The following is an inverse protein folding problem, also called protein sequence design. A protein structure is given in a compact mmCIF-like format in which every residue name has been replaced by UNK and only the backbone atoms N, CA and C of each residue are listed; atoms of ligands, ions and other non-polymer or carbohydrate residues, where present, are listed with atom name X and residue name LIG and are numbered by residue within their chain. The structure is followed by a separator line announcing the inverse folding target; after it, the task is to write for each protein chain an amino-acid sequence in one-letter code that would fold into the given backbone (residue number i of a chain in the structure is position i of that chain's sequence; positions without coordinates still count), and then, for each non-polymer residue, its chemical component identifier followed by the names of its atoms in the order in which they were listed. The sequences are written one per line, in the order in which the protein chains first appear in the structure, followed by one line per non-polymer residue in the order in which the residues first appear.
data_IF_638325160875
#
_entry.id   IF_638325160875
#
_cell.length_a   1.000
_cell.length_b   1.000
_cell.length_c   1.000
_cell.angle_alpha   90.00
_cell.angle_beta   90.00
_cell.angle_gamma   90.00
#
_symmetry.space_group_name_H-M   'P 1'
#
loop_
_entity.id
_entity.type
_entity.pdbx_description
1 polymer ?
#
# COMPACT_ATOMS: atom_id res chain seq x y z
N UNK A 1 64.83 -11.66 3.89
CA UNK A 1 64.52 -11.27 2.31
C UNK A 1 64.90 -12.71 1.87
N UNK A 2 64.33 -13.53 1.43
CA UNK A 2 64.20 -14.15 0.14
C UNK A 2 62.25 -13.98 -0.55
N UNK A 3 62.68 -13.89 -2.22
CA UNK A 3 62.13 -13.65 -3.21
C UNK A 3 61.83 -15.02 -4.35
N UNK A 4 61.15 -15.52 -4.41
CA UNK A 4 60.04 -15.85 -5.19
C UNK A 4 58.88 -16.64 -5.33
N UNK A 5 57.64 -16.31 -5.97
CA UNK A 5 57.12 -16.35 -7.18
C UNK A 5 56.20 -17.37 -7.41
N UNK A 6 54.95 -17.14 -7.21
CA UNK A 6 53.97 -18.16 -7.77
C UNK A 6 53.16 -16.86 -8.68
N UNK A 7 53.23 -17.49 -9.93
CA UNK A 7 52.58 -17.33 -11.13
C UNK A 7 51.10 -18.22 -11.29
N UNK A 8 49.94 -17.75 -11.39
CA UNK A 8 48.75 -18.40 -11.42
C UNK A 8 48.19 -17.76 -12.74
N UNK A 9 47.61 -18.68 -13.86
CA UNK A 9 47.35 -18.54 -15.02
C UNK A 9 45.57 -17.49 -15.47
N UNK A 10 45.65 -16.77 -16.23
CA UNK A 10 44.98 -16.46 -16.97
C UNK A 10 43.45 -17.10 -17.21
N UNK A 11 42.58 -16.89 -16.89
CA UNK A 11 41.04 -17.62 -17.01
C UNK A 11 40.08 -16.27 -17.27
N UNK A 12 39.78 -16.61 -18.66
CA UNK A 12 39.32 -15.49 -19.42
C UNK A 12 37.72 -15.30 -18.82
N UNK A 13 37.04 -14.25 -18.91
CA UNK A 13 35.66 -13.74 -18.28
C UNK A 13 34.54 -13.87 -19.35
N UNK A 14 33.85 -14.74 -19.14
CA UNK A 14 33.12 -14.47 -20.17
C UNK A 14 31.62 -14.35 -19.74
N UNK A 15 31.03 -13.31 -18.98
CA UNK A 15 29.94 -12.57 -18.76
C UNK A 15 29.61 -11.44 -18.67
N UNK A 16 29.55 -10.55 -19.46
CA UNK A 16 28.75 -9.40 -19.88
C UNK A 16 27.41 -9.95 -19.77
N UNK A 17 26.80 -10.84 -18.62
CA UNK A 17 25.37 -10.26 -18.40
C UNK A 17 24.38 -9.01 -18.06
N UNK A 18 24.55 -8.28 -19.22
CA UNK A 18 23.70 -7.03 -19.17
C UNK A 18 22.35 -7.49 -18.35
N UNK A 19 22.70 -7.02 -17.15
CA UNK A 19 21.15 -7.01 -16.70
C UNK A 19 20.10 -6.51 -17.26
N UNK A 20 18.87 -7.41 -17.97
CA UNK A 20 17.76 -7.02 -18.33
C UNK A 20 17.05 -6.18 -17.49
N UNK A 21 16.60 -4.74 -17.86
CA UNK A 21 15.97 -3.89 -17.00
C UNK A 21 15.04 -4.52 -15.46
N UNK A 22 15.56 -4.48 -14.81
CA UNK A 22 14.76 -4.70 -13.76
C UNK A 22 13.37 -3.68 -13.49
N UNK A 23 12.50 -4.40 -13.38
CA UNK A 23 11.01 -3.51 -13.43
C UNK A 23 11.06 -3.10 -11.90
N UNK A 24 10.79 -1.76 -12.43
CA UNK A 24 10.78 -0.77 -10.89
C UNK A 24 9.29 -0.94 -10.28
N UNK A 25 9.95 -2.34 -9.03
CA UNK A 25 8.65 -2.87 -7.90
C UNK A 25 8.57 -1.19 -7.60
N UNK A 26 7.05 -1.06 -7.84
CA UNK A 26 6.53 0.65 -7.54
C UNK A 26 6.87 0.39 -6.10
N UNK A 27 7.49 1.70 -5.54
CA UNK A 27 7.76 1.99 -4.42
C UNK A 27 6.37 1.65 -3.02
N UNK A 28 6.70 1.15 -2.07
CA UNK A 28 5.42 0.97 -1.57
C UNK A 28 5.75 1.69 -0.11
N UNK A 29 4.55 1.91 0.70
CA UNK A 29 4.68 2.17 2.02
C UNK A 29 4.65 1.07 3.21
N UNK A 30 5.74 0.69 3.87
CA UNK A 30 7.00 0.61 4.09
C UNK A 30 7.19 -0.81 3.93
N UNK A 31 8.65 -1.40 2.49
CA UNK A 31 8.53 -2.44 2.66
C UNK A 31 8.72 -3.88 3.16
N UNK A 32 9.09 -3.90 5.12
CA UNK A 32 9.37 -4.64 5.29
C UNK A 32 8.22 -5.36 6.32
N UNK A 33 7.28 -5.21 6.96
CA UNK A 33 6.07 -5.57 7.43
C UNK A 33 5.05 -6.10 7.29
N UNK A 34 4.63 -6.60 6.19
CA UNK A 34 3.47 -7.31 5.64
C UNK A 34 3.34 -8.19 4.43
N UNK A 35 3.66 -9.19 4.57
CA UNK A 35 3.68 -10.21 3.45
C UNK A 35 2.22 -10.01 2.58
N UNK A 36 2.17 -9.76 1.51
CA UNK A 36 1.02 -9.57 0.38
C UNK A 36 0.63 -11.08 0.08
N UNK A 37 -0.14 -10.92 0.04
CA UNK A 37 -1.33 -12.32 -0.06
C UNK A 37 -2.06 -11.86 -1.67
N UNK A 38 -1.58 -12.43 -2.94
CA UNK A 38 -2.16 -11.82 -3.91
C UNK A 38 -3.06 -13.08 -4.31
N UNK A 39 -2.88 -14.23 -4.03
CA UNK A 39 -3.51 -15.28 -4.39
C UNK A 39 -4.89 -15.51 -4.08
N UNK A 40 -5.86 -14.77 -5.05
CA UNK A 40 -7.49 -15.29 -5.05
C UNK A 40 -7.60 -13.62 -4.69
N UNK A 41 -7.12 -12.66 -4.75
CA UNK A 41 -7.76 -11.62 -4.52
C UNK A 41 -8.66 -11.02 -5.82
N UNK A 42 -9.67 -10.65 -5.59
CA UNK A 42 -10.74 -9.82 -7.00
C UNK A 42 -9.70 -8.72 -7.59
N UNK A 43 -9.44 -8.37 -8.90
CA UNK A 43 -9.11 -7.40 -9.20
C UNK A 43 -9.41 -6.01 -8.72
N UNK A 44 -11.09 -5.70 -8.23
CA UNK A 44 -11.15 -4.40 -7.69
C UNK A 44 -10.43 -4.11 -6.74
N UNK A 45 -10.14 -5.57 -5.47
CA UNK A 45 -9.50 -5.58 -4.10
C UNK A 45 -7.92 -5.34 -4.19
N UNK A 46 -7.39 -5.48 -5.65
CA UNK A 46 -5.68 -5.16 -6.06
C UNK A 46 -6.02 -3.44 -6.44
N UNK A 47 -6.93 -3.12 -7.00
CA UNK A 47 -6.97 -1.52 -7.25
C UNK A 47 -7.24 -0.66 -6.13
N UNK A 48 -7.34 -1.05 -5.19
CA UNK A 48 -7.66 -0.54 -4.08
C UNK A 48 -6.09 -0.25 -3.23
N UNK A 49 -6.39 -1.91 -3.50
CA UNK A 49 -4.88 -1.79 -2.26
C UNK A 49 -3.89 -0.65 -3.05
N UNK A 50 -3.53 -1.18 -4.35
CA UNK A 50 -2.56 -0.08 -5.47
C UNK A 50 -2.40 1.54 -4.95
N UNK A 51 -4.08 2.02 -4.95
CA UNK A 51 -4.40 3.22 -4.92
C UNK A 51 -4.10 3.63 -3.12
N UNK A 52 -4.66 3.31 -2.40
CA UNK A 52 -3.82 3.14 -0.99
C UNK A 52 -2.40 2.75 -0.78
N UNK A 53 -1.87 2.48 -1.65
CA UNK A 53 -0.56 2.06 -1.09
C UNK A 53 0.47 3.42 -1.77
N UNK A 54 -0.09 3.82 -2.60
CA UNK A 54 0.47 4.84 -3.25
C UNK A 54 -0.04 6.33 -2.85
N UNK A 55 -0.98 6.16 -2.57
CA UNK A 55 -1.48 7.57 -1.56
C UNK A 55 -0.71 7.68 -0.15
N UNK A 56 -0.33 6.74 0.62
CA UNK A 56 0.38 6.54 1.88
C UNK A 56 1.86 6.89 1.59
N UNK A 57 2.36 6.88 0.12
CA UNK A 57 3.79 7.13 0.14
C UNK A 57 4.26 8.60 0.58
N UNK A 58 2.97 9.73 0.79
CA UNK A 58 3.06 11.01 1.33
C UNK A 58 3.14 11.58 2.26
N UNK A 59 3.39 10.09 3.57
CA UNK A 59 2.92 10.77 4.72
C UNK A 59 4.21 9.76 5.42
N UNK A 60 4.96 10.17 7.13
CA UNK A 60 5.54 9.56 8.02
C UNK A 60 4.63 7.97 8.36
N UNK A 61 5.42 7.23 9.24
CA UNK A 61 5.44 6.04 9.48
C UNK A 61 4.12 5.99 10.33
N UNK A 62 3.98 7.07 11.00
CA UNK A 62 2.79 6.05 12.14
C UNK A 62 1.52 6.99 11.37
N UNK A 63 1.14 8.14 10.75
CA UNK A 63 0.50 8.61 9.99
C UNK A 63 -0.21 7.85 8.96
N UNK A 64 0.75 7.20 7.90
CA UNK A 64 0.47 6.14 6.86
C UNK A 64 0.03 5.20 7.35
N UNK A 65 0.36 4.36 8.64
CA UNK A 65 -0.13 3.19 9.38
C UNK A 65 -1.29 3.30 9.79
N UNK A 66 -1.80 4.79 10.05
CA UNK A 66 -3.19 4.59 10.89
C UNK A 66 -4.17 5.09 9.61
N UNK A 67 -3.73 5.83 8.47
CA UNK A 67 -4.64 5.94 7.51
C UNK A 67 -4.74 4.70 6.72
N UNK A 68 -4.08 3.61 6.70
CA UNK A 68 -4.18 2.27 5.94
C UNK A 68 -5.37 1.62 6.59
N UNK A 69 -5.59 1.44 8.30
CA UNK A 69 -6.35 1.29 9.05
C UNK A 69 -7.96 1.91 8.63
N UNK A 70 -7.57 2.63 8.79
CA UNK A 70 -9.11 3.51 8.23
C UNK A 70 -9.51 3.63 6.86
N UNK A 71 -8.59 3.50 5.95
CA UNK A 71 -9.09 3.17 4.64
C UNK A 71 -9.39 1.34 4.27
N UNK A 72 -8.76 0.63 4.78
CA UNK A 72 -9.39 -0.71 4.74
C UNK A 72 -10.71 -0.63 5.45
N UNK A 73 -10.72 -0.25 6.69
CA UNK A 73 -11.79 -0.89 7.54
C UNK A 73 -13.02 -0.10 6.25
N UNK A 74 -13.04 1.47 5.74
CA UNK A 74 -14.20 1.98 4.63
C UNK A 74 -14.45 1.01 3.53
N UNK A 75 -12.95 0.51 2.94
CA UNK A 75 -13.05 -0.37 1.83
C UNK A 75 -13.53 -1.86 2.30
N UNK A 76 -13.40 -2.42 3.19
CA UNK A 76 -14.42 -3.66 3.12
C UNK A 76 -15.67 -3.61 3.94
N UNK A 77 -16.10 -2.15 4.36
CA UNK A 77 -17.08 -2.03 4.15
C UNK A 77 -18.49 -1.59 3.52
N UNK A 78 -17.79 -0.91 2.44
CA UNK A 78 -18.28 -1.01 0.95
C UNK A 78 -18.32 -1.93 0.24
N UNK A 79 -17.41 -2.85 0.11
CA UNK A 79 -17.15 -4.14 -0.54
C UNK A 79 -18.54 -5.08 -0.15
N UNK A 80 -18.55 -5.40 1.16
CA UNK A 80 -19.89 -6.17 2.30
C UNK A 80 -20.69 -5.88 1.58
N UNK A 81 -20.97 -4.28 0.93
CA UNK A 81 -22.28 -3.88 0.94
C UNK A 81 -22.75 -3.79 -0.91
N UNK A 82 -21.47 -3.83 -1.51
CA UNK A 82 -21.53 -3.83 -3.16
C UNK A 82 -21.44 -2.41 -3.63
N UNK A 83 -21.28 -1.91 -2.79
CA UNK A 83 -20.57 0.00 -3.42
C UNK A 83 -18.99 -0.39 -3.69
N UNK A 84 -19.25 0.87 -4.72
CA UNK A 84 -17.79 1.21 -5.15
C UNK A 84 -17.31 2.23 -4.38
N UNK A 85 -15.96 2.09 -3.85
CA UNK A 85 -15.27 2.72 -2.59
C UNK A 85 -14.60 4.17 -3.26
N UNK A 86 -14.56 3.88 -4.91
CA UNK A 86 -13.60 5.10 -5.81
C UNK A 86 -15.12 6.12 -6.08
N UNK A 87 -16.43 5.48 -5.61
CA UNK A 87 -17.68 6.53 -5.96
C UNK A 87 -18.56 6.66 -4.67
N UNK A 88 -18.18 6.59 -3.51
CA UNK A 88 -19.32 6.41 -2.19
C UNK A 88 -19.61 8.00 -2.47
N UNK A 89 -21.04 7.87 -2.35
CA UNK A 89 -22.18 8.95 -2.33
C UNK A 89 -22.41 9.26 -0.88
N UNK A 90 -22.97 10.78 -0.41
CA UNK A 90 -22.72 11.88 0.88
C UNK A 90 -23.74 10.64 1.63
N UNK A 91 -24.99 10.01 1.12
CA UNK A 91 -25.85 8.94 1.83
C UNK A 91 -25.41 7.71 2.21
N UNK A 92 -24.34 7.36 1.55
CA UNK A 92 -23.31 6.12 1.77
C UNK A 92 -21.81 6.27 2.74
N UNK A 93 -21.43 7.54 2.82
CA UNK A 93 -20.95 8.23 4.02
C UNK A 93 -21.04 8.43 5.44
N UNK A 94 -22.50 8.92 5.26
CA UNK A 94 -23.26 9.51 6.37
C UNK A 94 -23.98 7.56 6.89
N UNK A 95 -23.99 6.22 6.07
CA UNK A 95 -24.07 5.40 6.51
C UNK A 95 -23.22 4.29 7.42
N UNK A 96 -21.93 5.35 6.50
CA UNK A 96 -20.72 4.32 7.11
C UNK A 96 -20.68 4.97 8.22
N UNK A 97 -20.57 6.61 8.71
CA UNK A 97 -20.52 7.12 9.97
C UNK A 97 -21.55 7.12 10.96
N UNK A 98 -22.67 6.51 10.64
CA UNK A 98 -23.50 6.19 11.35
C UNK A 98 -23.39 4.57 12.23
N UNK A 99 -22.80 4.04 11.11
CA UNK A 99 -21.94 2.77 11.64
C UNK A 99 -20.89 2.35 12.69
N UNK A 100 -19.85 3.69 12.65
CA UNK A 100 -18.77 3.90 13.05
C UNK A 100 -19.49 4.03 14.81
N UNK A 101 -20.37 4.90 14.42
CA UNK A 101 -20.66 5.42 15.86
C UNK A 101 -21.48 4.20 16.32
N UNK A 102 -22.20 3.05 15.67
CA UNK A 102 -22.97 2.56 17.07
C UNK A 102 -21.81 1.34 17.05
N UNK A 103 -20.83 1.25 16.60
CA UNK A 103 -19.10 0.38 16.97
C UNK A 103 -18.79 0.85 18.11
N UNK A 104 -19.37 2.17 19.15
CA UNK A 104 -18.59 3.38 19.91
C UNK A 104 -17.24 3.80 19.74
N UNK A 105 -16.72 3.59 18.46
CA UNK A 105 -15.52 4.53 18.36
C UNK A 105 -15.88 5.99 18.95
N UNK A 106 -14.55 6.22 19.24
CA UNK A 106 -14.75 7.76 19.82
C UNK A 106 -14.80 9.11 18.32
N UNK A 107 -15.17 9.98 18.96
CA UNK A 107 -15.58 11.02 17.93
C UNK A 107 -14.27 11.23 16.93
N UNK A 108 -13.21 11.63 17.84
CA UNK A 108 -11.79 11.63 17.41
C UNK A 108 -11.53 10.42 16.15
N UNK A 109 -11.58 9.34 16.59
CA UNK A 109 -11.66 8.55 15.14
C UNK A 109 -12.37 8.09 14.43
N UNK A 110 -13.77 8.58 14.59
CA UNK A 110 -14.58 8.66 13.48
C UNK A 110 -14.21 9.86 12.24
N UNK A 111 -13.63 11.32 13.04
CA UNK A 111 -13.20 12.45 12.73
C UNK A 111 -11.82 12.13 11.38
N UNK A 112 -10.64 10.93 12.31
CA UNK A 112 -10.04 11.30 11.24
C UNK A 112 -10.05 9.90 10.34
N UNK A 113 -11.07 9.10 10.84
CA UNK A 113 -10.97 8.25 9.30
C UNK A 113 -12.06 8.84 8.48
N UNK A 114 -12.74 9.62 8.48
CA UNK A 114 -13.66 10.35 7.43
C UNK A 114 -12.31 11.75 7.00
N UNK A 115 -11.30 11.77 7.67
CA UNK A 115 -10.40 12.55 7.15
C UNK A 115 -9.74 11.78 6.33
N UNK A 116 -9.01 10.57 6.66
CA UNK A 116 -8.03 9.73 5.93
C UNK A 116 -9.17 9.67 4.41
N UNK A 117 -10.55 9.40 4.74
CA UNK A 117 -11.32 8.81 3.30
C UNK A 117 -11.12 10.22 2.25
N UNK A 118 -11.54 11.45 2.75
CA UNK A 118 -11.44 12.61 2.32
C UNK A 118 -10.59 12.66 1.33
N UNK A 119 -9.03 12.79 1.98
CA UNK A 119 -7.71 13.01 1.73
C UNK A 119 -7.11 11.89 0.62
N UNK A 120 -7.99 10.74 0.33
CA UNK A 120 -7.58 9.71 -0.56
C UNK A 120 -8.35 9.71 -1.66
N UNK A 121 -9.81 10.00 -1.51
CA UNK A 121 -10.84 9.92 -2.37
C UNK A 121 -10.67 11.56 -3.31
N UNK A 122 -9.66 12.58 -2.65
CA UNK A 122 -9.35 13.44 -3.43
C UNK A 122 -7.58 13.25 -3.92
N UNK A 123 -7.19 12.27 -4.27
CA UNK A 123 -6.04 11.92 -4.39
C UNK A 123 -5.88 10.80 -5.57
N UNK A 124 -7.33 10.19 -5.61
CA UNK A 124 -7.38 9.26 -6.55
C UNK A 124 -8.69 10.08 -7.89
N UNK A 125 -8.89 10.83 -7.45
CA UNK A 125 -10.06 11.08 -8.81
C UNK A 125 -8.48 12.00 -9.60
#
# INVERSE_FOLDING_TARGET
MTTQDWHAPSGGDPSVVRATNAEETPQRYPDYLMPYVEAGARPDDLRFIQAREEFLLGYGYQTARAYRCDLDDIYWWARERGFDVFGLTDKQLRQYKALLRRRKYSENTVRRRMAAWRRFDDAVK
#
